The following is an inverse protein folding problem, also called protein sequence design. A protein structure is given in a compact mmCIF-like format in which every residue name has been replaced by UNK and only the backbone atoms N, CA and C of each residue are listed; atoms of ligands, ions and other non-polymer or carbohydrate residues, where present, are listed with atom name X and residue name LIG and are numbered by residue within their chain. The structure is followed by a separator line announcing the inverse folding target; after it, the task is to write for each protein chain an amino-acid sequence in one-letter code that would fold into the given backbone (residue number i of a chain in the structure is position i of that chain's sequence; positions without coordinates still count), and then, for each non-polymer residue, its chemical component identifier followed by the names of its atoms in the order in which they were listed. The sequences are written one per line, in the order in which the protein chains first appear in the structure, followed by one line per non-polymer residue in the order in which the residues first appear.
data_IF_609712163679
#
_entry.id   IF_609712163679
#
_cell.length_a   1.000
_cell.length_b   1.000
_cell.length_c   1.000
_cell.angle_alpha   90.00
_cell.angle_beta   90.00
_cell.angle_gamma   90.00
#
_symmetry.space_group_name_H-M   'P 1'
#
loop_
_entity.id
_entity.type
_entity.pdbx_description
1 polymer ?
#
# COMPACT_ATOMS: atom_id res chain seq x y z
N UNK A 1 14.49 22.75 -39.57
CA UNK A 1 13.72 22.24 -38.45
C UNK A 1 14.33 21.35 -37.80
N UNK A 2 14.63 21.27 -36.42
CA UNK A 2 15.03 20.21 -35.73
C UNK A 2 14.46 19.64 -35.26
N UNK A 3 13.98 18.12 -35.85
CA UNK A 3 13.01 17.19 -35.10
C UNK A 3 13.29 16.94 -33.92
N UNK A 4 12.67 16.85 -32.52
CA UNK A 4 12.83 16.76 -31.20
C UNK A 4 11.99 15.31 -31.36
N UNK A 5 12.99 14.19 -31.40
CA UNK A 5 12.39 13.09 -30.96
C UNK A 5 12.73 12.60 -29.60
N UNK A 6 11.27 12.29 -29.04
CA UNK A 6 11.10 12.57 -27.36
C UNK A 6 11.18 10.82 -27.38
N UNK A 7 12.01 10.21 -26.43
CA UNK A 7 12.33 9.12 -26.01
C UNK A 7 12.39 9.00 -24.43
N UNK A 8 11.19 8.16 -24.03
CA UNK A 8 10.66 7.93 -22.80
C UNK A 8 11.41 6.42 -22.15
N UNK A 9 12.08 6.43 -21.88
CA UNK A 9 12.59 4.62 -21.14
C UNK A 9 12.22 4.62 -19.64
N UNK A 10 11.72 3.76 -19.49
CA UNK A 10 11.13 3.51 -17.95
C UNK A 10 12.02 1.92 -17.66
N UNK A 11 12.73 1.77 -16.40
CA UNK A 11 13.42 0.64 -16.57
C UNK A 11 12.93 0.15 -14.87
N UNK A 12 12.16 -0.86 -14.61
CA UNK A 12 12.04 -1.55 -13.84
C UNK A 12 12.82 -2.87 -12.79
N UNK A 13 13.24 -3.13 -12.28
CA UNK A 13 13.78 -4.05 -11.72
C UNK A 13 13.10 -4.71 -10.60
N UNK A 14 12.20 -5.81 -10.66
CA UNK A 14 11.87 -6.12 -9.29
C UNK A 14 12.50 -7.70 -8.85
N UNK A 15 13.02 -7.63 -7.82
CA UNK A 15 13.15 -9.10 -7.64
C UNK A 15 12.43 -9.45 -6.18
N UNK A 16 11.19 -10.43 -6.33
CA UNK A 16 10.68 -10.75 -5.34
C UNK A 16 11.01 -12.42 -5.28
N UNK A 17 10.95 -12.29 -3.46
CA UNK A 17 11.16 -13.69 -2.82
C UNK A 17 10.22 -14.09 -1.64
N UNK A 18 9.73 -14.94 -2.21
CA UNK A 18 8.40 -15.55 -1.43
C UNK A 18 6.98 -15.70 -1.88
N UNK A 19 5.72 -16.69 -1.73
CA UNK A 19 5.06 -17.08 -2.47
C UNK A 19 3.38 -17.84 -1.44
N UNK A 20 2.52 -17.46 -1.73
CA UNK A 20 1.74 -18.23 -0.59
C UNK A 20 1.14 -17.28 0.74
N UNK A 21 1.78 -16.11 0.74
CA UNK A 21 1.12 -15.36 2.38
C UNK A 21 -0.07 -15.11 1.84
N UNK A 22 -1.21 -14.72 3.57
CA UNK A 22 -2.21 -14.39 3.32
C UNK A 22 -2.28 -12.79 2.90
N UNK A 23 -3.55 -12.07 2.62
CA UNK A 23 -3.47 -11.08 2.87
C UNK A 23 -2.46 -9.75 1.90
N UNK A 24 -1.69 -10.68 0.69
CA UNK A 24 -1.15 -9.93 -0.04
C UNK A 24 -1.50 -8.31 -0.54
N UNK A 25 -2.42 -8.36 -0.85
CA UNK A 25 -3.31 -6.63 -0.88
C UNK A 25 -2.71 -5.69 -0.43
N UNK A 26 -1.98 -5.83 0.94
CA UNK A 26 -1.40 -5.17 1.70
C UNK A 26 0.23 -4.59 1.33
N UNK A 27 0.80 -5.24 0.10
CA UNK A 27 2.10 -5.34 -0.34
C UNK A 27 2.11 -4.86 -2.19
N UNK A 28 1.30 -5.32 -2.68
CA UNK A 28 1.12 -5.56 -4.15
C UNK A 28 1.28 -4.16 -4.58
N UNK A 29 1.43 -3.43 -3.73
CA UNK A 29 1.56 -2.01 -4.22
C UNK A 29 0.21 -1.36 -4.99
N UNK A 30 0.21 -0.06 -4.82
CA UNK A 30 -1.46 0.88 -5.60
C UNK A 30 -0.49 2.43 -6.10
N UNK A 31 -1.38 2.76 -7.18
CA UNK A 31 -0.93 4.03 -7.77
C UNK A 31 -0.06 3.78 -9.00
N UNK A 32 -0.49 4.06 -10.38
CA UNK A 32 -0.09 3.55 -11.24
C UNK A 32 1.87 4.00 -11.58
N UNK A 33 2.00 5.26 -10.91
CA UNK A 33 3.38 6.04 -10.89
C UNK A 33 4.24 5.03 -9.85
N UNK A 34 3.45 4.62 -8.30
CA UNK A 34 4.50 4.10 -7.90
C UNK A 34 4.68 2.60 -8.47
N UNK A 35 3.83 1.58 -9.02
CA UNK A 35 3.85 0.67 -10.02
C UNK A 35 4.61 0.50 -10.77
N UNK A 36 4.49 1.67 -11.79
CA UNK A 36 6.07 1.62 -12.99
C UNK A 36 7.20 1.80 -12.65
N UNK A 37 7.26 2.41 -11.34
CA UNK A 37 8.55 2.76 -10.66
C UNK A 37 9.26 1.11 -9.60
N UNK A 38 8.48 0.47 -10.53
CA UNK A 38 9.01 -1.39 -9.85
C UNK A 38 8.47 -1.26 -7.88
N UNK A 39 7.16 -0.61 -7.60
CA UNK A 39 6.39 -0.65 -6.57
C UNK A 39 7.39 0.66 -5.09
N UNK A 40 7.96 0.79 -6.17
CA UNK A 40 8.56 2.47 -4.93
C UNK A 40 7.68 3.23 -4.58
N UNK A 41 7.62 3.30 -3.43
CA UNK A 41 6.78 5.06 -2.85
C UNK A 41 7.40 5.65 -1.33
N UNK A 42 8.08 4.23 -0.84
CA UNK A 42 8.80 4.80 0.90
C UNK A 42 9.27 6.45 0.80
N UNK A 43 10.54 6.60 -0.28
CA UNK A 43 11.06 7.59 0.03
C UNK A 43 10.58 8.57 -1.51
N UNK A 44 9.69 8.60 -1.87
CA UNK A 44 8.85 9.44 -3.20
C UNK A 44 8.19 10.59 -2.54
N UNK A 45 8.50 12.05 -2.83
CA UNK A 45 7.84 13.00 -2.36
C UNK A 45 6.44 13.20 -3.58
N UNK A 46 5.59 13.88 -3.26
CA UNK A 46 4.30 13.69 -3.82
C UNK A 46 3.67 12.89 -4.52
N UNK A 47 3.38 11.68 -3.51
CA UNK A 47 2.58 10.29 -4.13
C UNK A 47 1.34 9.99 -3.78
N UNK A 48 0.31 10.51 -4.60
CA UNK A 48 -1.14 10.76 -4.34
C UNK A 48 -1.88 9.56 -3.37
N UNK A 49 -1.09 8.34 -3.41
CA UNK A 49 -1.09 7.20 -2.41
C UNK A 49 0.01 6.87 -1.49
N UNK A 50 0.29 8.20 -1.03
CA UNK A 50 1.37 8.32 0.07
C UNK A 50 1.16 7.41 1.44
N UNK A 51 -0.32 7.34 2.27
CA UNK A 51 -0.66 6.84 2.91
C UNK A 51 -0.42 5.22 3.06
N UNK A 52 -0.32 4.39 1.94
CA UNK A 52 -0.06 2.97 1.25
C UNK A 52 1.27 2.66 1.67
N UNK A 53 1.84 3.72 1.39
CA UNK A 53 3.47 4.07 1.07
C UNK A 53 4.59 4.17 2.45
N UNK A 54 4.04 5.39 2.57
CA UNK A 54 4.68 6.06 4.02
C UNK A 54 3.37 6.98 4.63
N UNK A 55 3.91 7.20 5.35
CA UNK A 55 2.35 8.21 6.45
C UNK A 55 3.40 9.21 6.05
N UNK A 56 4.46 9.61 6.47
CA UNK A 56 5.57 11.04 6.52
C UNK A 56 5.33 11.53 5.41
N UNK A 57 5.39 11.34 4.08
CA UNK A 57 5.02 11.44 2.95
C UNK A 57 3.87 12.53 2.09
N UNK A 58 2.72 12.56 3.26
CA UNK A 58 1.32 13.27 3.10
C UNK A 58 1.73 14.40 3.18
N UNK A 59 2.86 14.59 4.54
CA UNK A 59 3.25 16.29 5.01
C UNK A 59 3.83 17.29 3.58
N UNK A 60 3.28 18.13 3.72
CA UNK A 60 4.22 19.46 2.50
C UNK A 60 3.77 19.02 0.85
N UNK A 61 2.63 17.85 0.82
CA UNK A 61 1.94 17.34 -0.50
C UNK A 61 1.78 18.87 -1.15
N UNK A 62 1.25 19.81 -0.81
CA UNK A 62 0.76 20.82 -1.57
C UNK A 62 -0.92 21.01 -1.55
N UNK A 63 -1.27 21.13 -3.43
CA UNK A 63 -2.79 21.04 -2.84
C UNK A 63 -3.51 19.86 -2.93
N UNK A 64 -4.69 19.62 -2.65
CA UNK A 64 -5.77 18.87 -2.41
C UNK A 64 -5.20 17.61 -3.99
N UNK A 65 -5.56 15.99 -3.92
CA UNK A 65 -5.64 15.11 -4.95
C UNK A 65 -6.26 14.29 -4.85
N UNK A 66 -6.78 13.67 -5.51
CA UNK A 66 -7.58 12.58 -5.46
C UNK A 66 -7.21 11.53 -7.00
N UNK A 67 -7.13 10.23 -6.68
CA UNK A 67 -6.73 9.12 -7.26
C UNK A 67 -7.72 7.56 -7.00
N UNK A 68 -7.24 7.19 -8.34
CA UNK A 68 -8.42 6.11 -8.22
C UNK A 68 -7.77 5.30 -9.29
N UNK A 69 -8.07 3.95 -9.02
CA UNK A 69 -7.49 2.96 -10.10
C UNK A 69 -7.94 1.16 -9.48
N UNK A 70 -7.60 0.89 -10.68
CA UNK A 70 -7.76 -0.78 -10.52
C UNK A 70 -6.79 -1.54 -11.06
N UNK A 71 -6.62 -2.75 -10.75
CA UNK A 71 -5.29 -3.42 -10.98
C UNK A 71 -6.38 -5.07 -11.22
N UNK A 72 -6.01 -5.64 -12.62
CA UNK A 72 -5.97 -7.25 -12.73
C UNK A 72 -5.08 -8.02 -12.64
N UNK A 73 -5.18 -9.15 -11.89
CA UNK A 73 -4.06 -9.61 -11.11
C UNK A 73 -4.58 -11.32 -11.87
N UNK A 74 -4.04 -12.58 -11.94
CA UNK A 74 -3.99 -13.56 -12.62
C UNK A 74 -5.29 -14.43 -10.76
N UNK A 75 -5.84 -15.47 -11.89
CA UNK A 75 -6.81 -16.12 -10.80
C UNK A 75 -8.50 -15.30 -10.98
N UNK A 76 -8.27 -14.43 -11.47
CA UNK A 76 -9.62 -13.56 -11.90
C UNK A 76 -9.88 -12.54 -10.11
N UNK A 77 -8.84 -12.05 -9.83
CA UNK A 77 -8.55 -11.56 -8.41
C UNK A 77 -8.03 -10.05 -9.15
N UNK A 78 -8.91 -9.23 -8.47
CA UNK A 78 -9.03 -7.46 -8.44
C UNK A 78 -8.77 -6.70 -7.32
N UNK A 79 -7.59 -5.82 -7.81
CA UNK A 79 -7.69 -4.71 -6.59
C UNK A 79 -8.07 -3.68 -7.26
N UNK A 80 -9.22 -2.75 -6.54
CA UNK A 80 -9.20 -1.27 -6.35
C UNK A 80 -9.24 -0.38 -5.63
N UNK A 81 -8.55 0.76 -5.68
CA UNK A 81 -7.90 1.93 -4.61
C UNK A 81 -8.64 2.95 -5.24
N UNK A 82 -8.84 3.74 -3.95
CA UNK A 82 -9.14 5.34 -4.52
C UNK A 82 -8.20 6.30 -2.94
N UNK A 83 -7.59 7.08 -3.27
CA UNK A 83 -6.81 7.95 -2.19
C UNK A 83 -7.39 9.64 -2.91
N UNK A 84 -7.52 10.31 -1.47
CA UNK A 84 -7.24 11.33 -1.49
C UNK A 84 -6.07 11.87 -0.64
N UNK A 85 -5.41 13.18 -0.63
CA UNK A 85 -4.50 13.70 0.11
C UNK A 85 -4.48 15.17 0.08
N UNK A 86 -4.39 15.99 1.02
CA UNK A 86 -3.95 17.35 1.01
C UNK A 86 -3.03 18.09 2.04
N UNK A 87 -2.27 18.96 1.47
CA UNK A 87 -1.52 20.13 3.02
C UNK A 87 -3.04 20.45 3.65
N UNK A 88 -2.45 20.48 4.86
CA UNK A 88 -3.81 21.23 5.62
C UNK A 88 -3.30 22.61 5.93
N UNK A 89 -1.91 22.99 6.94
CA UNK A 89 -1.24 23.98 7.25
C UNK A 89 0.12 24.04 7.63
N UNK A 90 1.03 24.78 7.27
CA UNK A 90 2.11 25.02 7.67
C UNK A 90 3.27 23.74 7.17
N UNK A 91 2.70 22.92 6.20
CA UNK A 91 3.84 21.65 6.02
C UNK A 91 3.47 20.62 6.84
N UNK A 92 1.73 20.35 7.84
CA UNK A 92 0.94 19.59 7.88
C UNK A 92 0.36 18.76 7.05
N UNK A 93 0.00 17.58 6.70
CA UNK A 93 -0.70 17.21 5.75
C UNK A 93 -2.07 15.99 5.94
N UNK A 94 -3.05 15.62 5.48
CA UNK A 94 -3.70 14.39 5.66
C UNK A 94 -3.94 13.90 4.57
N UNK A 95 -4.01 12.22 4.47
CA UNK A 95 -4.34 11.66 3.31
C UNK A 95 -5.48 10.39 4.06
N UNK A 96 -6.05 9.75 3.03
CA UNK A 96 -7.02 8.63 3.00
C UNK A 96 -6.63 7.96 2.00
N UNK A 97 -6.74 6.57 2.30
CA UNK A 97 -5.98 5.20 1.07
C UNK A 97 -7.13 4.53 1.47
N UNK A 98 -8.29 3.77 0.35
CA UNK A 98 -8.87 2.76 0.63
C UNK A 98 -8.76 1.59 -0.54
N UNK A 99 -8.52 0.37 0.25
CA UNK A 99 -8.40 -0.21 -0.96
C UNK A 99 -9.06 -1.53 -0.74
N UNK A 100 -9.70 -2.20 -1.83
CA UNK A 100 -10.84 -2.97 -2.06
C UNK A 100 -9.90 -4.10 -2.81
N UNK A 101 -9.74 -5.38 -2.39
CA UNK A 101 -8.91 -6.80 -3.47
C UNK A 101 -10.14 -7.98 -2.85
N UNK A 102 -10.58 -8.72 -4.04
CA UNK A 102 -11.58 -9.39 -4.62
C UNK A 102 -11.14 -10.44 -4.99
N UNK A 103 -11.68 -11.68 -4.96
CA UNK A 103 -11.43 -12.87 -5.98
C UNK A 103 -13.14 -13.03 -6.36
N UNK A 104 -13.20 -12.92 -7.98
CA UNK A 104 -14.74 -13.44 -8.71
C UNK A 104 -14.75 -14.58 -8.73
N UNK A 105 -16.29 -15.24 -8.87
CA UNK A 105 -16.78 -16.45 -9.53
C UNK A 105 -16.20 -17.85 -9.21
N UNK A 106 -15.65 -18.12 -7.84
CA UNK A 106 -15.37 -19.45 -7.48
C UNK A 106 -16.26 -20.07 -7.25
N UNK A 107 -16.04 -21.24 -8.08
CA UNK A 107 -17.24 -22.63 -7.93
C UNK A 107 -16.94 -23.39 -6.59
N UNK A 108 -17.85 -23.12 -6.50
CA UNK A 108 -18.56 -24.23 -4.81
C UNK A 108 -18.69 -25.45 -5.18
N UNK A 109 -17.69 -26.50 -4.53
CA UNK A 109 -18.29 -27.51 -5.26
C UNK A 109 -18.79 -28.58 -3.85
N UNK A 110 -19.67 -29.68 -3.82
CA UNK A 110 -19.69 -30.62 -2.49
C UNK A 110 -18.56 -32.04 -3.12
N UNK A 111 -18.68 -32.62 -2.21
CA UNK A 111 -18.04 -33.90 -2.18
C UNK A 111 -17.89 -34.61 -3.91
N UNK A 112 -19.19 -34.95 -4.21
CA UNK A 112 -19.31 -35.24 -5.74
C UNK A 112 -18.99 -34.89 -6.49
N UNK A 113 -18.08 -33.08 -6.07
CA UNK A 113 -17.52 -32.48 -7.59
C UNK A 113 -18.32 -31.95 -8.00
N UNK A 114 -20.32 -31.79 -7.83
CA UNK A 114 -21.52 -31.01 -8.53
C UNK A 114 -20.68 -29.80 -7.68
N UNK A 115 -21.27 -28.76 -8.69
CA UNK A 115 -21.77 -27.09 -8.05
C UNK A 115 -22.53 -26.81 -7.42
N UNK A 116 -22.68 -26.64 -6.34
CA UNK A 116 -23.45 -25.99 -5.37
C UNK A 116 -23.23 -24.17 -5.15
N UNK A 117 -22.67 -23.57 -5.81
CA UNK A 117 -23.16 -22.62 -5.87
C UNK A 117 -21.47 -21.47 -6.19
N UNK A 118 -21.20 -20.19 -5.48
CA UNK A 118 -20.08 -19.26 -5.38
C UNK A 118 -19.68 -19.20 -4.21
N UNK A 119 -18.39 -18.97 -4.23
CA UNK A 119 -17.29 -18.23 -3.31
C UNK A 119 -17.35 -17.06 -3.47
N UNK A 120 -17.14 -16.26 -2.41
CA UNK A 120 -16.81 -14.76 -2.55
C UNK A 120 -15.83 -14.65 -1.14
N UNK A 121 -14.93 -13.95 -1.54
CA UNK A 121 -13.56 -13.19 -1.13
C UNK A 121 -13.66 -11.92 -1.54
N UNK A 122 -13.73 -10.94 -0.20
CA UNK A 122 -13.38 -9.46 -0.19
C UNK A 122 -12.25 -8.95 0.62
N UNK A 123 -11.90 -8.21 0.99
CA UNK A 123 -10.98 -7.75 1.85
C UNK A 123 -10.79 -6.00 1.43
N UNK A 124 -11.34 -5.30 2.48
CA UNK A 124 -11.02 -3.79 2.72
C UNK A 124 -9.78 -3.55 3.34
N UNK A 125 -8.87 -2.50 2.98
CA UNK A 125 -8.02 -1.99 3.68
C UNK A 125 -8.41 -0.06 3.94
N UNK A 126 -8.07 -0.19 4.86
CA UNK A 126 -8.34 2.09 4.93
C UNK A 126 -7.43 2.48 5.52
N UNK A 127 -6.35 3.11 5.05
CA UNK A 127 -5.28 4.14 5.36
C UNK A 127 -5.18 5.35 6.00
N UNK A 128 -5.49 6.09 7.01
CA UNK A 128 -5.62 7.53 7.25
C UNK A 128 -4.68 7.53 7.64
N UNK A 129 -3.99 8.93 7.14
CA UNK A 129 -2.97 9.50 7.25
C UNK A 129 -2.43 11.36 8.04
N UNK A 130 -1.57 11.39 9.07
CA UNK A 130 -1.50 12.56 9.31
C UNK A 130 0.40 12.86 9.60
N UNK A 131 0.70 13.64 8.87
CA UNK A 131 2.44 14.28 8.93
C UNK A 131 2.68 15.58 9.30
N UNK A 132 3.58 15.66 9.65
CA UNK A 132 4.20 17.62 9.85
C UNK A 132 5.35 17.34 9.43
N UNK A 133 5.83 18.60 8.95
CA UNK A 133 7.39 18.83 8.46
C UNK A 133 7.65 19.68 10.00
N UNK A 134 8.60 18.97 10.78
CA UNK A 134 8.50 18.63 12.24
C UNK A 134 10.28 19.76 12.21
N UNK A 135 11.03 19.28 11.22
CA UNK A 135 12.11 19.97 10.86
C UNK A 135 12.61 20.36 9.57
N UNK A 136 12.67 21.56 8.81
CA UNK A 136 13.00 22.03 7.22
C UNK A 136 13.50 20.92 6.80
N UNK A 137 14.11 19.56 7.05
CA UNK A 137 14.33 18.56 6.27
C UNK A 137 13.67 17.20 7.04
N UNK A 138 12.80 16.97 7.87
CA UNK A 138 12.73 15.88 8.24
C UNK A 138 10.99 15.88 8.81
N UNK A 139 10.42 15.00 8.41
CA UNK A 139 9.07 14.80 8.06
C UNK A 139 8.40 13.44 8.96
N UNK A 140 7.90 13.84 9.86
CA UNK A 140 6.99 12.72 10.87
C UNK A 140 5.37 12.31 10.22
N UNK A 141 4.97 11.51 10.18
CA UNK A 141 3.67 10.82 9.78
C UNK A 141 3.44 9.39 10.80
N UNK A 142 2.17 9.46 11.53
CA UNK A 142 1.27 8.37 11.94
C UNK A 142 0.12 8.10 11.24
N UNK A 143 -0.35 7.11 11.27
CA UNK A 143 -1.42 6.46 10.17
C UNK A 143 -2.66 5.56 11.58
N UNK A 144 -3.77 5.32 11.16
CA UNK A 144 -4.97 4.42 11.75
C UNK A 144 -5.03 3.44 10.40
N UNK A 145 -4.68 2.90 10.44
CA UNK A 145 -5.26 1.50 9.55
C UNK A 145 -5.93 0.55 9.93
N UNK A 146 -6.90 0.04 9.08
CA UNK A 146 -8.13 -0.50 9.36
C UNK A 146 -8.20 -1.81 7.84
N UNK A 147 -8.22 -3.00 8.59
CA UNK A 147 -8.47 -4.37 7.57
C UNK A 147 -9.91 -4.82 7.88
N UNK A 148 -10.61 -5.38 7.04
CA UNK A 148 -11.36 -6.21 6.78
C UNK A 148 -11.40 -7.56 5.67
N UNK A 149 -11.74 -8.53 6.60
CA UNK A 149 -11.56 -9.51 5.30
C UNK A 149 -13.24 -10.53 5.74
N UNK A 150 -13.79 -10.65 4.52
CA UNK A 150 -14.75 -11.07 4.02
C UNK A 150 -14.41 -12.67 3.56
N UNK A 151 -15.57 -13.34 3.70
CA UNK A 151 -15.06 -14.86 3.08
C UNK A 151 -16.45 -15.44 3.49
N UNK A 152 -17.53 -15.59 2.68
CA UNK A 152 -18.96 -15.87 2.46
C UNK A 152 -19.44 -15.18 3.60
N UNK A 153 -20.41 -15.56 4.46
CA UNK A 153 -20.73 -15.32 5.38
C UNK A 153 -20.16 -14.84 6.84
N UNK A 154 -18.85 -15.06 6.66
CA UNK A 154 -17.81 -15.04 7.81
C UNK A 154 -17.10 -13.30 7.45
N UNK A 155 -17.00 -12.16 8.61
CA UNK A 155 -16.18 -11.25 8.07
C UNK A 155 -15.53 -11.17 9.86
N UNK A 156 -14.77 -10.83 9.19
CA UNK A 156 -13.50 -10.21 10.54
C UNK A 156 -12.77 -8.97 9.98
N UNK A 157 -12.24 -8.34 11.36
CA UNK A 157 -11.55 -7.28 11.04
C UNK A 157 -10.81 -6.96 12.13
N UNK A 158 -9.58 -5.82 12.03
CA UNK A 158 -9.14 -5.59 13.29
C UNK A 158 -8.40 -4.11 12.58
N UNK A 159 -8.09 -2.95 13.96
CA UNK A 159 -7.45 -1.71 13.62
C UNK A 159 -5.76 -1.52 13.98
N UNK A 160 -4.96 -0.90 13.46
CA UNK A 160 -3.55 -0.70 14.38
C UNK A 160 -3.42 0.59 13.82
N UNK A 161 -2.22 0.46 13.36
CA UNK A 161 -1.03 1.87 13.33
C UNK A 161 -0.06 1.86 12.39
N UNK A 162 -0.05 2.81 11.30
CA UNK A 162 1.01 3.29 10.53
C UNK A 162 1.87 4.35 11.34
N UNK A 163 3.23 3.79 11.15
CA UNK A 163 4.48 5.04 11.58
C UNK A 163 5.57 5.70 10.15
N UNK A 164 5.94 6.51 10.22
CA UNK A 164 6.86 7.13 8.57
C UNK A 164 7.68 8.31 8.97
N UNK A 165 9.00 8.24 8.13
CA UNK A 165 9.63 9.24 8.43
C UNK A 165 10.25 9.39 7.01
N UNK A 166 10.12 10.92 6.72
CA UNK A 166 11.29 11.55 5.52
C UNK A 166 12.47 12.14 5.85
N UNK A 167 13.04 12.22 5.31
CA UNK A 167 14.51 12.60 5.32
C UNK A 167 14.59 13.53 3.55
N UNK A 168 14.95 15.07 4.01
CA UNK A 168 13.95 15.48 2.63
C UNK A 168 15.70 16.66 2.64
N UNK A 169 16.44 16.27 1.82
CA UNK A 169 17.86 16.95 1.12
C UNK A 169 17.44 17.54 0.04
N UNK A 170 17.74 18.90 -0.11
CA UNK A 170 17.37 19.88 -1.22
C UNK A 170 18.51 19.75 -2.22
N UNK A 171 19.43 19.86 -1.92
CA UNK A 171 20.34 20.20 -2.92
C UNK A 171 21.77 19.25 -2.26
N UNK A 172 22.01 18.10 -2.89
CA UNK A 172 21.35 17.38 -4.41
C UNK A 172 19.59 17.19 -3.52
N UNK A 173 19.03 17.24 -4.23
CA UNK A 173 17.20 16.45 -4.32
C UNK A 173 17.26 14.52 -3.84
N UNK A 174 17.43 14.52 -2.51
CA UNK A 174 17.41 13.68 -2.33
C UNK A 174 16.41 13.29 -1.62
N UNK A 175 15.61 12.29 -1.26
CA UNK A 175 14.78 11.68 -0.04
C UNK A 175 14.98 10.66 0.24
N UNK A 176 15.17 9.99 1.74
CA UNK A 176 15.41 8.70 2.43
C UNK A 176 14.04 8.38 3.10
N UNK A 177 13.40 7.76 3.04
CA UNK A 177 12.20 7.25 3.44
C UNK A 177 11.79 5.75 4.03
N UNK A 178 11.36 6.26 5.76
CA UNK A 178 11.24 4.18 6.32
C UNK A 178 9.90 4.61 6.63
N UNK A 179 9.27 3.60 6.76
CA UNK A 179 7.77 3.28 7.42
C UNK A 179 7.57 1.78 7.79
N UNK A 180 6.64 1.90 8.93
CA UNK A 180 6.17 0.62 9.82
C UNK A 180 5.09 0.72 9.49
N UNK A 181 4.03 -0.37 9.01
CA UNK A 181 2.78 -0.24 8.96
C UNK A 181 1.98 -1.49 9.28
N UNK A 182 1.32 -1.72 9.33
CA UNK A 182 -0.07 -3.14 9.73
C UNK A 182 0.98 -3.30 11.92
N UNK A 183 1.35 -2.71 11.80
CA UNK A 183 1.71 -2.49 13.54
C UNK A 183 0.41 -2.55 14.74
N UNK A 184 0.41 -3.49 15.26
CA UNK A 184 -0.24 -4.25 16.32
C UNK A 184 -1.71 -4.94 16.00
N UNK A 185 -1.80 -5.32 14.93
CA UNK A 185 -2.84 -5.77 14.06
C UNK A 185 -3.30 -7.25 14.18
N UNK A 186 -3.94 -8.06 14.46
CA UNK A 186 -4.83 -9.18 14.94
C UNK A 186 -6.24 -9.14 14.44
N UNK A 187 -6.25 -10.31 13.55
CA UNK A 187 -7.79 -10.32 12.68
C UNK A 187 -8.42 -11.39 13.80
N UNK A 188 -9.24 -11.75 14.28
CA UNK A 188 -9.81 -12.76 15.27
C UNK A 188 -11.23 -13.60 14.02
N UNK A 189 -11.00 -14.44 13.77
CA UNK A 189 -12.02 -15.64 12.97
C UNK A 189 -12.62 -15.88 14.10
N UNK A 190 -13.99 -16.04 13.89
CA UNK A 190 -15.11 -17.00 14.78
C UNK A 190 -15.75 -18.03 13.78
N UNK A 191 -15.36 -19.46 13.49
CA UNK A 191 -16.01 -20.28 13.02
C UNK A 191 -17.35 -20.88 13.22
N UNK A 192 -17.38 -20.14 14.70
CA UNK A 192 -18.84 -20.33 14.87
C UNK A 192 -19.98 -19.84 14.16
N UNK A 193 -19.83 -19.00 13.93
CA UNK A 193 -21.05 -18.06 12.70
C UNK A 193 -21.09 -18.79 11.66
N UNK A 194 -20.25 -19.66 11.35
CA UNK A 194 -20.65 -20.42 9.60
C UNK A 194 -20.96 -21.63 10.17
N UNK A 195 -20.38 -22.28 10.81
CA UNK A 195 -20.61 -24.02 11.67
C UNK A 195 -21.80 -24.07 12.04
N UNK A 196 -22.01 -23.43 13.22
CA UNK A 196 -22.92 -22.99 14.33
C UNK A 196 -22.03 -23.97 15.60
N UNK A 197 -20.89 -24.57 15.24
CA UNK A 197 -19.92 -25.30 16.34
C UNK A 197 -18.86 -24.59 15.75
N UNK A 198 -17.99 -24.08 16.48
CA UNK A 198 -16.29 -23.63 16.18
C UNK A 198 -15.55 -22.95 17.42
N UNK A 199 -14.49 -22.72 16.92
CA UNK A 199 -13.66 -21.94 17.90
C UNK A 199 -13.28 -20.57 17.43
N UNK A 200 -12.75 -19.76 18.03
CA UNK A 200 -12.44 -18.11 17.67
C UNK A 200 -10.33 -18.66 17.57
N UNK A 201 -10.37 -18.34 16.09
CA UNK A 201 -9.16 -18.26 15.59
C UNK A 201 -8.54 -17.09 15.53
N UNK A 202 -7.20 -16.55 16.00
CA UNK A 202 -6.45 -15.28 15.94
C UNK A 202 -5.52 -15.21 14.53
N UNK A 203 -5.93 -15.00 14.06
CA UNK A 203 -4.46 -14.19 12.66
C UNK A 203 -3.60 -13.20 12.93
N UNK A 204 -2.50 -13.08 13.29
CA UNK A 204 -1.80 -11.96 13.00
C UNK A 204 -1.39 -11.48 11.98
N UNK A 205 -1.16 -10.40 11.42
CA UNK A 205 -1.28 -9.49 10.49
C UNK A 205 0.46 -8.71 10.89
N UNK A 206 0.99 -9.69 9.41
CA UNK A 206 2.33 -9.27 9.70
C UNK A 206 2.82 -7.85 9.43
N UNK A 207 3.48 -7.15 10.13
CA UNK A 207 3.91 -5.76 10.33
C UNK A 207 4.83 -5.50 8.95
N UNK A 208 4.74 -4.39 8.37
CA UNK A 208 5.58 -4.37 7.01
C UNK A 208 6.49 -3.35 7.10
N UNK A 209 7.88 -3.76 7.43
CA UNK A 209 8.63 -2.57 7.29
C UNK A 209 9.32 -2.26 6.21
N UNK A 210 9.45 -0.58 5.47
CA UNK A 210 10.04 0.00 4.69
C UNK A 210 10.68 0.57 4.46
N UNK A 211 11.94 0.38 3.74
CA UNK A 211 13.24 1.61 3.68
C UNK A 211 13.29 2.25 2.55
N UNK A 212 13.87 3.03 1.81
CA UNK A 212 13.81 3.62 0.83
C UNK A 212 14.69 4.84 0.33
N UNK A 213 15.12 4.84 -0.51
CA UNK A 213 15.68 6.21 -1.53
C UNK A 213 15.56 6.33 -2.92
N UNK A 214 15.24 8.22 -2.95
CA UNK A 214 14.73 8.99 -4.33
C UNK A 214 15.69 9.69 -4.27
N UNK A 215 15.92 9.72 -5.45
CA UNK A 215 17.01 10.90 -6.24
C UNK A 215 16.28 11.59 -7.30
N UNK A 216 15.96 12.96 -7.20
CA UNK A 216 15.42 13.89 -8.45
C UNK A 216 16.87 14.69 -8.86
N UNK A 217 16.70 14.50 -10.28
CA UNK A 217 18.11 15.40 -11.14
C UNK A 217 17.41 15.44 -12.35
N UNK A 218 18.32 16.22 -13.35
CA UNK A 218 17.82 16.64 -14.44
C UNK A 218 19.37 17.02 -15.32
N UNK A 219 19.13 15.87 -16.22
CA UNK A 219 19.89 15.85 -18.20
C UNK A 219 19.75 16.74 -18.78
N UNK A 220 20.59 18.15 -18.56
CA UNK A 220 20.40 19.31 -19.71
C UNK A 220 18.67 19.90 -19.22
N UNK A 221 17.83 19.94 -19.89
CA UNK A 221 16.57 20.30 -19.78
C UNK A 221 16.19 18.49 -19.39
N UNK A 222 15.80 17.72 -19.45
CA UNK A 222 15.01 16.64 -18.96
C UNK A 222 15.17 16.39 -17.49
N UNK A 223 14.38 16.17 -17.08
CA UNK A 223 14.28 16.05 -15.21
C UNK A 223 14.12 14.42 -15.58
N UNK A 224 14.83 13.22 -14.71
CA UNK A 224 14.90 12.06 -14.02
C UNK A 224 14.38 11.90 -12.58
N UNK A 225 14.64 10.68 -12.42
CA UNK A 225 14.07 10.42 -10.89
C UNK A 225 14.53 8.89 -10.43
N UNK A 226 15.56 8.76 -10.04
CA UNK A 226 15.62 7.15 -9.68
C UNK A 226 15.28 7.28 -8.12
N UNK A 227 15.19 6.09 -7.99
CA UNK A 227 14.12 5.57 -6.37
C UNK A 227 14.38 3.80 -6.34
N UNK A 228 14.45 3.13 -5.04
CA UNK A 228 14.45 2.12 -4.72
C UNK A 228 14.48 1.90 -3.27
N UNK A 229 13.31 0.52 -3.50
CA UNK A 229 12.80 0.54 -1.96
C UNK A 229 13.37 -1.04 -1.82
N UNK A 230 13.27 -1.24 -0.43
CA UNK A 230 13.47 -2.86 -0.12
C UNK A 230 12.38 -2.38 1.37
N UNK A 231 11.70 -3.59 1.58
CA UNK A 231 10.69 -4.23 2.53
C UNK A 231 10.73 -5.61 2.74
N UNK A 232 10.38 -5.31 3.91
CA UNK A 232 10.18 -7.05 5.20
C UNK A 232 8.96 -6.91 5.96
N UNK A 233 8.91 -8.10 5.82
CA UNK A 233 7.68 -8.35 6.51
C UNK A 233 7.93 -9.26 7.83
N UNK A 234 7.76 -8.64 9.50
CA UNK A 234 7.91 -9.33 10.67
C UNK A 234 7.57 -10.59 10.61
N UNK A 235 8.17 -11.63 10.04
CA UNK A 235 8.17 -13.09 9.94
C UNK A 235 8.32 -14.00 11.63
N UNK A 236 7.18 -14.62 12.15
CA UNK A 236 7.45 -15.46 13.49
C UNK A 236 8.36 -16.03 12.93
N UNK A 237 9.36 -16.70 13.40
CA UNK A 237 10.04 -17.65 13.43
C UNK A 237 9.31 -18.98 13.74
N UNK A 238 9.30 -19.75 12.75
CA UNK A 238 8.54 -20.93 12.84
C UNK A 238 9.23 -21.85 13.90
#
# INVERSE_FOLDING_TARGET
MRRTILVIAIFSISLLFGAGEPNKYLWLGIGAKSLSLGNTGVALDNLDCAPFYNPASVSERGKFSLTAGNQFLALDRRIYYASLASEVSDGAGVGLVWIHSSVGDVDARNMDSEITGTVSNGNDAIYFAFAKRVFSNIHLGLGVEYLQSSLENLTAGTAGFGAGISYRIKDPQITIGFAAQNLFMKISWNSNDYYGLGYVSDEKIYELFRGGISYRGKISAIPFVLTGDIWQFSADKI
#
